data_IF_134776877265
#
_entry.id   IF_134776877265
#
_cell.length_a   1.000
_cell.length_b   1.000
_cell.length_c   1.000
_cell.angle_alpha   90.00
_cell.angle_beta   90.00
_cell.angle_gamma   90.00
#
_symmetry.space_group_name_H-M   'P 1'
#
loop_
_entity.id
_entity.type
_entity.pdbx_description
1 polymer ?
#
# COMPACT_ATOMS: atom_id res chain seq x y z
N UNK A 1 -1.56 -15.21 2.91
CA UNK A 1 -0.16 -14.23 4.21
C UNK A 1 0.09 -13.03 3.28
N UNK A 2 -0.11 -11.55 4.02
CA UNK A 2 0.82 -10.47 3.24
C UNK A 2 1.85 -10.09 3.44
N UNK A 3 2.27 -9.99 2.08
CA UNK A 3 4.14 -10.24 1.88
C UNK A 3 4.28 -8.45 2.05
N UNK A 4 3.66 -7.47 1.76
CA UNK A 4 4.39 -6.11 1.79
C UNK A 4 3.06 -5.21 1.88
N UNK A 5 3.12 -4.05 2.31
CA UNK A 5 2.19 -2.81 2.31
C UNK A 5 3.00 -1.82 1.69
N UNK A 6 2.71 -0.86 0.92
CA UNK A 6 3.09 0.43 0.27
C UNK A 6 2.08 1.12 0.43
N UNK A 7 2.28 2.35 1.06
CA UNK A 7 1.98 3.97 0.75
C UNK A 7 2.74 4.83 -0.09
N UNK A 8 1.93 5.41 -0.89
CA UNK A 8 2.24 6.51 -2.07
C UNK A 8 1.54 7.88 -1.71
N UNK A 9 1.96 9.07 -1.80
CA UNK A 9 1.71 10.08 -2.20
C UNK A 9 0.50 10.23 -3.23
N UNK A 10 -0.62 10.24 -3.31
CA UNK A 10 -1.64 10.14 -4.05
C UNK A 10 -1.52 11.00 -5.34
N UNK A 11 -1.45 12.19 -5.58
CA UNK A 11 -1.02 13.50 -6.46
C UNK A 11 0.23 12.84 -7.57
N UNK A 12 1.45 12.69 -6.88
CA UNK A 12 2.94 12.08 -7.30
C UNK A 12 3.64 11.29 -7.29
N UNK A 13 2.86 10.20 -6.52
CA UNK A 13 3.20 8.75 -6.53
C UNK A 13 4.57 8.49 -5.81
N UNK A 14 4.80 9.37 -4.92
CA UNK A 14 5.89 9.56 -4.13
C UNK A 14 6.34 8.29 -3.42
N UNK A 15 7.27 7.63 -2.96
CA UNK A 15 6.53 6.55 -1.75
C UNK A 15 6.85 7.46 -0.20
N UNK A 16 5.55 7.18 0.54
CA UNK A 16 5.94 7.47 1.64
C UNK A 16 5.97 6.71 2.64
N UNK A 17 6.16 5.42 2.37
CA UNK A 17 6.15 4.31 3.84
C UNK A 17 5.99 2.87 3.11
N UNK A 18 6.51 2.03 3.73
CA UNK A 18 6.36 0.54 3.26
C UNK A 18 6.47 -0.13 4.50
N UNK A 19 5.78 -1.68 5.00
CA UNK A 19 6.14 -2.57 5.28
C UNK A 19 5.98 -3.73 4.81
N UNK A 20 7.14 -4.34 5.28
CA UNK A 20 7.91 -6.00 4.58
C UNK A 20 7.30 -6.97 5.68
N UNK A 21 6.71 -7.94 5.11
CA UNK A 21 6.47 -9.18 6.21
C UNK A 21 7.08 -10.71 4.84
N UNK A 22 7.06 -11.53 5.89
CA UNK A 22 7.20 -12.36 5.11
C UNK A 22 8.98 -13.05 4.72
N UNK A 23 8.63 -14.04 3.38
CA UNK A 23 10.01 -13.81 2.85
C UNK A 23 10.29 -13.61 1.54
N UNK A 24 9.13 -12.53 1.17
CA UNK A 24 9.42 -12.18 0.04
C UNK A 24 10.32 -10.65 0.21
N UNK A 25 11.33 -10.35 -0.71
CA UNK A 25 11.38 -9.16 -0.92
C UNK A 25 11.51 -8.36 -1.57
N UNK A 26 10.74 -7.16 -1.08
CA UNK A 26 9.62 -6.26 -1.59
C UNK A 26 10.56 -4.83 -1.79
N UNK A 27 11.17 -3.84 -2.92
CA UNK A 27 11.64 -2.80 -2.53
C UNK A 27 10.03 -1.88 -3.10
N UNK A 28 9.80 -1.27 -1.96
CA UNK A 28 8.98 -0.43 -1.73
C UNK A 28 8.90 1.29 -2.79
N UNK A 29 10.04 1.50 -2.83
CA UNK A 29 10.23 2.40 -3.70
C UNK A 29 10.27 2.19 -5.12
N UNK A 30 10.40 0.80 -5.53
CA UNK A 30 10.62 0.59 -6.45
C UNK A 30 9.24 -0.03 -6.79
N UNK A 31 8.45 -0.73 -6.12
CA UNK A 31 6.82 -0.79 -6.44
C UNK A 31 5.91 0.26 -6.35
N UNK A 32 6.48 1.15 -5.70
CA UNK A 32 5.84 2.77 -5.96
C UNK A 32 5.60 3.23 -7.08
N UNK A 33 7.34 3.21 -7.80
CA UNK A 33 7.49 3.79 -9.10
C UNK A 33 6.62 2.83 -10.61
N UNK A 34 6.48 1.40 -10.13
CA UNK A 34 5.92 0.74 -11.11
C UNK A 34 4.56 0.83 -11.33
N UNK A 35 3.95 1.14 -9.87
CA UNK A 35 2.63 1.43 -9.69
C UNK A 35 2.16 2.51 -10.44
N UNK A 36 2.87 3.29 -9.98
CA UNK A 36 2.58 5.00 -10.70
C UNK A 36 3.14 4.75 -12.23
N UNK A 37 3.63 4.28 -12.81
CA UNK A 37 3.56 3.99 -14.11
C UNK A 37 2.86 3.44 -14.68
N UNK A 38 2.30 2.17 -14.25
CA UNK A 38 1.22 1.66 -14.47
C UNK A 38 0.25 2.46 -14.87
N UNK A 39 -0.06 3.08 -13.74
CA UNK A 39 -1.16 4.18 -13.79
C UNK A 39 -1.36 5.15 -14.90
N UNK A 40 -0.38 5.57 -15.31
CA UNK A 40 0.07 6.48 -16.06
C UNK A 40 -0.07 5.81 -17.66
N UNK A 41 0.11 4.74 -18.00
CA UNK A 41 0.03 3.81 -19.02
C UNK A 41 -1.04 3.65 -19.28
N UNK A 42 -1.78 3.44 -18.20
CA UNK A 42 -3.57 2.86 -18.45
C UNK A 42 -4.35 3.91 -18.70
N UNK A 43 -4.13 5.47 -18.06
CA UNK A 43 -4.63 6.99 -18.61
C UNK A 43 -3.95 6.77 -20.18
N UNK A 44 -3.04 6.53 -20.50
CA UNK A 44 -3.27 6.77 -21.92
C UNK A 44 -3.23 5.90 -22.93
N UNK A 45 -4.07 4.78 -22.38
CA UNK A 45 -4.61 3.57 -23.45
C UNK A 45 -5.74 3.63 -23.23
N UNK A 46 -6.65 4.45 -22.36
CA UNK A 46 -7.80 4.69 -22.16
C UNK A 46 -8.17 6.48 -22.65
N UNK A 47 -7.66 6.80 -23.83
CA UNK A 47 -7.51 8.10 -24.38
C UNK A 47 -8.78 8.32 -24.36
N UNK A 48 -9.17 9.94 -24.43
CA UNK A 48 -10.02 10.48 -24.61
C UNK A 48 -11.61 10.27 -23.14
N UNK A 49 -11.12 9.07 -22.16
CA UNK A 49 -12.10 8.91 -20.96
C UNK A 49 -11.28 9.96 -19.69
N UNK A 50 -12.38 10.75 -19.17
CA UNK A 50 -11.75 11.16 -18.08
C UNK A 50 -12.11 10.47 -16.79
N UNK A 51 -11.34 9.28 -17.20
CA UNK A 51 -11.29 7.85 -15.80
C UNK A 51 -10.08 8.30 -15.34
N UNK A 52 -9.80 9.10 -14.54
CA UNK A 52 -8.84 8.73 -13.63
C UNK A 52 -8.22 7.05 -13.24
N UNK A 53 -7.19 6.39 -13.76
CA UNK A 53 -6.92 5.29 -14.07
C UNK A 53 -6.39 5.06 -12.45
N UNK A 54 -6.16 5.43 -11.78
CA UNK A 54 -5.92 4.95 -10.55
C UNK A 54 -7.32 5.16 -9.52
N UNK A 55 -8.43 5.64 -10.04
CA UNK A 55 -9.80 4.88 -9.64
C UNK A 55 -10.33 4.36 -9.60
N UNK A 56 -9.52 3.49 -11.20
CA UNK A 56 -10.14 2.17 -12.10
C UNK A 56 -9.25 1.04 -11.21
N UNK A 57 -7.80 1.45 -11.21
CA UNK A 57 -7.16 0.15 -10.84
C UNK A 57 -7.62 -0.71 -9.19
N UNK A 58 -8.18 -1.56 -8.86
CA UNK A 58 -8.76 -1.96 -7.69
C UNK A 58 -7.89 -3.14 -7.42
N UNK A 59 -7.07 -4.17 -7.99
CA UNK A 59 -6.29 -5.24 -8.04
C UNK A 59 -5.68 -5.39 -9.56
N UNK A 60 -4.53 -6.39 -9.14
CA UNK A 60 -3.69 -6.77 -10.17
C UNK A 60 -3.55 -8.76 -9.85
N UNK A 61 -3.89 -9.55 -10.82
CA UNK A 61 -3.98 -10.86 -10.38
C UNK A 61 -2.16 -11.56 -10.93
N UNK A 62 -1.86 -12.19 -10.13
CA UNK A 62 -0.21 -12.25 -10.79
C UNK A 62 -0.56 -13.87 -9.93
N UNK A 63 0.46 -14.66 -11.08
CA UNK A 63 0.30 -16.02 -10.54
C UNK A 63 1.08 -16.10 -9.17
N UNK A 64 -0.13 -17.12 -8.07
CA UNK A 64 0.29 -17.00 -7.05
C UNK A 64 0.12 -16.05 -6.20
N UNK A 65 -0.19 -14.69 -6.64
CA UNK A 65 -0.12 -13.49 -5.82
C UNK A 65 -1.20 -12.44 -6.37
N UNK A 66 -1.49 -11.65 -5.49
CA UNK A 66 -2.60 -10.55 -5.88
C UNK A 66 -2.28 -9.66 -5.41
N UNK A 67 -2.32 -8.28 -6.13
CA UNK A 67 -1.68 -6.89 -5.41
C UNK A 67 -3.04 -5.95 -5.03
N UNK A 68 -3.71 -5.72 -4.12
CA UNK A 68 -4.92 -5.22 -3.79
C UNK A 68 -4.43 -3.69 -3.84
N UNK A 69 -5.21 -2.63 -4.02
CA UNK A 69 -5.24 -1.16 -4.41
C UNK A 69 -6.86 -0.74 -3.20
N UNK A 70 -6.19 0.30 -2.93
CA UNK A 70 -7.16 1.46 -2.26
C UNK A 70 -6.75 2.56 -1.95
N UNK A 71 -7.22 3.80 -2.06
CA UNK A 71 -7.05 5.14 -2.33
C UNK A 71 -8.16 6.27 -1.41
N UNK A 72 -7.73 7.09 -0.94
CA UNK A 72 -7.77 8.08 -0.88
C UNK A 72 -7.56 9.34 -1.00
N UNK A 73 -8.01 10.59 -0.53
CA UNK A 73 -7.55 12.00 -1.75
C UNK A 73 -5.72 11.94 -1.24
N UNK A 74 -5.62 11.86 -0.13
CA UNK A 74 -4.30 11.71 0.73
C UNK A 74 -3.32 10.76 0.49
N UNK A 75 -3.28 8.99 -0.02
CA UNK A 75 -2.43 8.62 -0.49
C UNK A 75 -3.31 6.87 -0.76
N UNK A 76 -2.47 6.54 -1.71
CA UNK A 76 -2.63 5.11 -2.34
C UNK A 76 -2.08 4.61 -0.87
N UNK A 77 -2.99 2.59 -1.22
CA UNK A 77 -2.20 1.96 -0.50
C UNK A 77 -2.14 0.70 -1.49
N UNK A 78 -1.13 -0.21 -1.27
CA UNK A 78 -1.49 -1.62 -2.55
C UNK A 78 -0.74 -2.61 -1.17
N UNK A 79 -0.93 -3.74 -1.18
CA UNK A 79 -0.67 -4.75 -0.57
C UNK A 79 -0.53 -5.84 -1.37
N UNK A 80 0.48 -6.53 -1.26
CA UNK A 80 0.94 -7.48 -2.08
C UNK A 80 0.45 -8.88 -1.20
N UNK A 81 -0.56 -9.47 -1.24
CA UNK A 81 -0.67 -10.89 -0.76
C UNK A 81 -0.54 -12.30 -1.52
N UNK A 82 -0.84 -13.22 -0.95
CA UNK A 82 -1.18 -14.48 -1.68
C UNK A 82 -2.47 -14.31 -2.13
N UNK A 83 -2.83 -15.17 -3.59
CA UNK A 83 -3.84 -15.52 -4.46
C UNK A 83 -4.91 -15.96 -3.49
N UNK A 84 -4.75 -16.61 -2.44
CA UNK A 84 -5.89 -17.02 -1.43
C UNK A 84 -6.21 -16.40 -1.01
N UNK A 85 -5.56 -15.14 -0.40
CA UNK A 85 -6.19 -14.25 0.92
C UNK A 85 -7.49 -14.01 0.16
N UNK A 86 -8.36 -13.36 1.32
CA UNK A 86 -9.63 -12.76 0.82
C UNK A 86 -9.57 -11.30 0.75
N UNK A 87 -10.01 -11.09 -0.33
CA UNK A 87 -10.17 -9.95 -1.38
C UNK A 87 -10.73 -8.71 -0.57
N UNK A 88 -11.90 -9.17 0.45
CA UNK A 88 -12.44 -7.78 0.65
C UNK A 88 -12.27 -7.67 2.55
N UNK A 89 -11.91 -8.82 2.69
CA UNK A 89 -10.64 -8.32 4.10
C UNK A 89 -9.65 -7.51 3.58
N UNK A 90 -8.92 -7.89 3.01
CA UNK A 90 -7.87 -7.03 2.46
C UNK A 90 -8.34 -5.47 1.93
N UNK A 91 -9.04 -4.99 0.90
CA UNK A 91 -9.58 -4.27 0.74
C UNK A 91 -10.34 -3.09 2.25
N UNK A 92 -11.00 -3.66 3.50
CA UNK A 92 -11.28 -3.37 4.15
C UNK A 92 -10.61 -3.18 5.36
N UNK A 93 -9.68 -3.89 5.52
CA UNK A 93 -8.55 -3.68 6.35
C UNK A 93 -7.41 -2.26 5.58
N UNK A 94 -7.30 -2.17 4.36
CA UNK A 94 -6.63 -0.90 4.04
C UNK A 94 -7.57 0.39 3.88
N UNK A 95 -8.41 0.04 3.89
CA UNK A 95 -9.56 1.44 4.13
C UNK A 95 -9.58 1.79 5.46
N UNK A 96 -9.35 1.14 6.72
CA UNK A 96 -8.69 1.00 7.89
C UNK A 96 -6.95 2.00 7.89
N UNK A 97 -6.52 1.54 6.99
CA UNK A 97 -4.91 2.14 7.25
C UNK A 97 -4.95 3.68 6.88
N UNK A 98 -5.62 3.55 5.55
CA UNK A 98 -5.70 4.78 4.78
C UNK A 98 -6.60 5.94 5.90
N UNK A 99 -7.72 5.60 6.82
CA UNK A 99 -8.23 6.52 7.80
C UNK A 99 -7.70 6.97 8.64
N UNK A 100 -7.02 5.92 9.28
CA UNK A 100 -5.79 6.11 10.52
C UNK A 100 -4.99 7.04 9.79
N UNK A 101 -4.12 6.88 8.69
CA UNK A 101 -3.28 7.52 8.08
C UNK A 101 -3.49 8.94 7.57
N UNK A 102 -5.28 9.42 7.01
CA UNK A 102 -5.10 10.88 6.78
C UNK A 102 -5.78 11.24 8.18
N UNK A 103 -6.33 11.11 9.65
CA UNK A 103 -6.63 11.56 10.41
C UNK A 103 -4.80 11.80 11.33
N UNK A 104 -4.27 11.29 10.77
CA UNK A 104 -2.38 11.80 11.45
C UNK A 104 -1.89 12.33 11.10
N UNK A 105 -1.79 12.20 9.47
CA UNK A 105 -0.87 12.64 8.84
C UNK A 105 -1.24 13.65 7.39
N UNK A 106 -2.58 13.77 7.92
CA UNK A 106 -2.87 15.10 6.49
C UNK A 106 -2.30 15.96 5.79
N UNK A 107 -2.23 16.67 7.37
CA UNK A 107 -1.76 18.38 7.21
C UNK A 107 -0.04 17.92 6.55
N UNK A 108 0.64 17.11 7.32
CA UNK A 108 1.87 17.01 6.75
C UNK A 108 2.23 16.46 5.30
N UNK A 109 1.16 15.99 4.76
CA UNK A 109 1.11 14.95 3.53
C UNK A 109 0.44 16.27 2.45
N UNK A 110 0.01 17.17 2.94
CA UNK A 110 -0.51 18.78 2.37
C UNK A 110 0.26 19.27 2.02
N UNK A 111 1.66 19.49 2.94
CA UNK A 111 2.81 20.68 3.42
C UNK A 111 3.91 19.32 3.09
N UNK A 112 3.64 18.47 2.41
CA UNK A 112 4.99 17.49 2.55
C UNK A 112 6.06 17.98 1.29
N UNK A 113 7.32 17.88 2.50
CA UNK A 113 8.51 18.13 1.80
C UNK A 113 9.78 17.02 1.96
N UNK A 114 9.29 16.02 1.90
CA UNK A 114 10.54 14.66 1.44
C UNK A 114 10.85 14.02 2.78
N UNK A 115 9.98 14.62 4.50
CA UNK A 115 10.75 13.92 5.09
C UNK A 115 9.74 12.65 5.85
N UNK A 116 10.14 11.53 5.48
CA UNK A 116 9.83 10.18 5.50
C UNK A 116 9.51 9.43 7.17
N UNK A 117 11.06 9.78 7.53
CA UNK A 117 11.07 9.68 9.11
C UNK A 117 9.65 9.64 9.74
N UNK A 118 9.28 11.02 9.74
CA UNK A 118 7.93 11.46 10.46
C UNK A 118 6.97 10.12 10.26
N UNK A 119 6.62 9.82 9.17
CA UNK A 119 5.92 8.23 8.70
C UNK A 119 6.22 6.98 9.60
N UNK A 120 7.40 7.05 9.90
CA UNK A 120 8.02 5.33 10.18
C UNK A 120 7.03 4.90 11.22
N UNK A 121 7.03 5.89 12.43
CA UNK A 121 5.85 5.36 13.80
C UNK A 121 4.32 4.61 13.20
N UNK A 122 4.26 4.71 12.13
CA UNK A 122 2.80 4.87 11.23
C UNK A 122 3.21 2.81 11.57
N UNK A 123 4.23 2.40 10.83
CA UNK A 123 4.59 0.90 10.71
C UNK A 123 3.68 -0.09 11.50
N UNK A 124 3.98 0.39 13.15
CA UNK A 124 2.86 0.09 13.98
C UNK A 124 1.42 -0.18 14.37
N UNK A 125 1.14 0.62 13.56
CA UNK A 125 -0.41 1.38 13.62
C UNK A 125 -0.45 0.23 12.09
N UNK A 126 -0.11 0.13 10.78
CA UNK A 126 -0.77 -0.98 9.93
C UNK A 126 -0.09 -2.59 10.73
N UNK A 127 0.76 -2.93 11.33
CA UNK A 127 0.60 -4.25 11.75
C UNK A 127 -0.85 -4.23 12.52
N UNK A 128 -1.32 -3.33 13.52
CA UNK A 128 -1.79 -3.57 14.82
C UNK A 128 -3.52 -3.50 13.65
N UNK A 129 -3.49 -3.02 12.51
CA UNK A 129 -5.00 -3.17 12.25
C UNK A 129 -4.66 -4.62 11.17
N UNK A 130 -3.69 -4.85 10.53
CA UNK A 130 -3.78 -6.00 9.58
C UNK A 130 -3.80 -7.65 10.23
N UNK A 131 -3.10 -7.57 11.63
CA UNK A 131 -3.19 -8.47 12.56
C UNK A 131 -4.21 -8.52 13.31
N UNK A 132 -5.71 -7.15 13.53
CA UNK A 132 -7.04 -7.55 14.12
C UNK A 132 -7.61 -8.17 13.19
N UNK A 133 -7.50 -7.37 11.60
CA UNK A 133 -8.22 -8.20 10.83
C UNK A 133 -8.50 -9.69 10.53
N UNK A 134 -7.55 -10.40 10.60
CA UNK A 134 -7.00 -11.80 10.65
C UNK A 134 -6.48 -12.06 9.37
N UNK A 135 -6.05 -11.35 8.58
CA UNK A 135 -5.53 -11.47 7.13
C UNK A 135 -4.30 -12.23 7.17
N UNK A 136 -4.32 -14.01 7.21
CA UNK A 136 -3.05 -14.70 6.97
C UNK A 136 -2.37 -14.44 7.77
N UNK A 137 -1.11 -15.05 8.26
CA UNK A 137 0.03 -15.22 9.20
C UNK A 137 0.76 -13.89 8.92
N UNK A 138 0.92 -12.84 9.60
CA UNK A 138 1.68 -11.45 9.37
C UNK A 138 2.48 -11.89 10.44
N UNK A 139 4.15 -11.78 9.78
CA UNK A 139 5.35 -11.60 10.55
C UNK A 139 6.08 -10.74 10.05
N UNK A 140 6.33 -9.68 10.94
CA UNK A 140 7.03 -8.04 10.47
C UNK A 140 8.08 -8.89 10.28
N UNK A 141 9.19 -8.08 9.09
CA UNK A 141 10.48 -8.82 8.57
C UNK A 141 11.45 -8.25 9.68
N UNK A 142 11.48 -6.87 10.20
CA UNK A 142 12.17 -6.28 11.42
C UNK A 142 12.04 -7.85 12.96
N UNK A 143 11.28 -8.04 13.36
CA UNK A 143 10.57 -9.02 14.25
C UNK A 143 11.79 -10.29 13.61
N UNK A 144 11.55 -10.91 12.49
CA UNK A 144 12.72 -11.86 12.13
C UNK A 144 13.85 -11.58 12.58
N UNK A 145 14.25 -10.22 11.58
CA UNK A 145 15.20 -9.87 11.92
C UNK A 145 16.11 -10.01 13.41
N UNK A 146 15.14 -9.77 14.17
CA UNK A 146 15.75 -9.44 15.91
C UNK A 146 15.92 -10.61 16.21
N UNK A 147 15.28 -11.53 15.66
CA UNK A 147 15.45 -12.97 16.29
C UNK A 147 16.17 -13.58 16.29
N UNK A 148 17.47 -13.15 15.09
CA UNK A 148 18.60 -13.58 14.78
C UNK A 148 19.85 -12.95 15.64
#
# INVERSE_FOLDING_TARGET
MIHAVVLVKADTGEHLLDRKYGKIDVDGALLSGMISALKSFIGEIIEGEIIKAEEELEEIKLKGYRIVFERSSTAYIAVIADYRDDEEEIKNALKKVLKKFEEKYKNIIDNWAGTVLELYPFQKTIDEILMNGKIGELVPLAKKDSLN
#
